data_IF_036086065698
#
_entry.id   IF_036086065698
#
_cell.length_a   1.000
_cell.length_b   1.000
_cell.length_c   1.000
_cell.angle_alpha   90.00
_cell.angle_beta   90.00
_cell.angle_gamma   90.00
#
_symmetry.space_group_name_H-M   'P 1'
#
loop_
_entity.id
_entity.type
_entity.pdbx_description
1 polymer ?
#
# COMPACT_ATOMS: atom_id res chain seq x y z
N UNK A 1 52.44 4.20 -25.98
CA UNK A 1 52.62 2.85 -25.78
C UNK A 1 51.92 1.74 -25.64
N UNK A 2 52.18 0.99 -26.45
CA UNK A 2 51.37 -0.05 -26.56
C UNK A 2 50.45 -1.16 -25.33
N UNK A 3 49.51 -0.77 -24.99
CA UNK A 3 49.23 -1.77 -23.85
C UNK A 3 49.60 -2.97 -23.48
N UNK A 4 49.39 -3.59 -24.84
CA UNK A 4 49.92 -5.29 -24.91
C UNK A 4 51.37 -5.47 -25.18
N UNK A 5 52.09 -4.38 -25.07
CA UNK A 5 53.61 -4.72 -24.92
C UNK A 5 54.22 -4.40 -23.52
N UNK A 6 53.33 -3.43 -22.76
CA UNK A 6 53.80 -3.08 -21.41
C UNK A 6 53.42 -3.76 -20.23
N UNK A 7 52.14 -4.60 -20.50
CA UNK A 7 51.72 -5.46 -19.38
C UNK A 7 51.97 -6.41 -19.12
N UNK A 8 53.10 -7.14 -20.20
CA UNK A 8 53.76 -8.25 -19.54
C UNK A 8 55.20 -8.04 -19.16
N UNK A 9 55.85 -6.75 -19.57
CA UNK A 9 57.06 -6.29 -19.07
C UNK A 9 56.59 -5.78 -17.71
N UNK A 10 55.37 -5.21 -17.44
CA UNK A 10 55.20 -4.45 -15.91
C UNK A 10 55.13 -5.60 -14.53
N UNK A 11 53.90 -6.61 -15.36
CA UNK A 11 54.44 -7.96 -14.35
C UNK A 11 55.43 -8.67 -14.30
N UNK A 12 56.36 -8.97 -15.50
CA UNK A 12 58.06 -9.17 -15.09
C UNK A 12 58.21 -8.40 -14.02
N UNK A 13 58.15 -7.41 -13.28
CA UNK A 13 58.60 -6.45 -12.45
C UNK A 13 58.49 -7.13 -11.29
N UNK A 14 59.62 -7.87 -10.46
CA UNK A 14 59.07 -8.49 -8.79
C UNK A 14 58.54 -7.25 -8.13
N UNK A 15 59.00 -6.38 -8.20
CA UNK A 15 58.33 -5.33 -6.81
C UNK A 15 56.70 -5.09 -7.38
N UNK A 16 56.43 -5.10 -8.42
CA UNK A 16 54.88 -4.84 -9.58
C UNK A 16 54.15 -6.37 -8.48
N UNK A 17 54.51 -7.19 -8.96
CA UNK A 17 54.28 -8.38 -8.57
C UNK A 17 53.74 -8.59 -7.17
N UNK A 18 54.75 -8.54 -6.42
CA UNK A 18 54.93 -8.33 -4.68
C UNK A 18 53.76 -7.54 -4.33
N UNK A 19 53.40 -6.87 -5.08
CA UNK A 19 52.61 -5.57 -4.85
C UNK A 19 50.93 -5.95 -4.76
N UNK A 20 50.94 -6.59 -6.25
CA UNK A 20 49.68 -6.92 -6.63
C UNK A 20 49.08 -8.44 -5.71
N UNK A 21 50.33 -9.19 -5.67
CA UNK A 21 50.21 -10.27 -4.34
C UNK A 21 49.91 -10.08 -3.14
N UNK A 22 50.27 -9.26 -2.35
CA UNK A 22 49.76 -8.55 -1.42
C UNK A 22 48.58 -7.48 -1.38
N UNK A 23 48.23 -6.94 -2.16
CA UNK A 23 46.93 -6.37 -2.71
C UNK A 23 45.80 -7.21 -2.90
N UNK A 24 45.91 -8.24 -3.96
CA UNK A 24 44.87 -9.27 -4.15
C UNK A 24 43.79 -9.53 -2.86
N UNK A 25 44.66 -10.28 -1.94
CA UNK A 25 43.76 -10.69 -0.81
C UNK A 25 42.76 -9.56 -0.14
N UNK A 26 43.28 -8.77 -0.21
CA UNK A 26 42.32 -7.37 0.25
C UNK A 26 41.57 -7.44 -0.62
N UNK A 27 41.74 -6.75 -1.55
CA UNK A 27 40.93 -6.56 -2.77
C UNK A 27 39.45 -7.72 -2.72
N UNK A 28 39.79 -8.99 -2.77
CA UNK A 28 39.18 -9.98 -3.04
C UNK A 28 38.33 -9.94 -1.43
N UNK A 29 38.60 -10.26 -0.39
CA UNK A 29 37.71 -10.29 0.71
C UNK A 29 36.73 -8.55 0.45
N UNK A 30 37.03 -7.83 0.18
CA UNK A 30 36.32 -6.21 -0.15
C UNK A 30 34.89 -6.91 -1.09
N UNK A 31 35.76 -7.33 -2.40
CA UNK A 31 35.23 -7.38 -3.44
C UNK A 31 33.70 -8.43 -2.84
N UNK A 32 34.01 -9.51 -2.26
CA UNK A 32 33.73 -10.81 -1.74
C UNK A 32 32.47 -10.19 -0.44
N UNK A 33 32.76 -9.79 0.30
CA UNK A 33 31.82 -8.95 1.04
C UNK A 33 30.84 -7.77 0.56
N UNK A 34 31.42 -7.22 -0.70
CA UNK A 34 30.32 -6.26 -1.65
C UNK A 34 29.35 -6.98 -2.47
N UNK A 35 30.04 -8.48 -3.37
CA UNK A 35 29.11 -9.68 -3.58
C UNK A 35 27.88 -10.31 -2.89
N UNK A 36 28.22 -9.89 -1.77
CA UNK A 36 27.44 -11.08 -0.72
C UNK A 36 26.24 -9.70 -0.17
N UNK A 37 27.18 -8.95 -0.11
CA UNK A 37 25.18 -6.98 0.20
C UNK A 37 24.93 -7.40 -0.98
N UNK A 38 24.95 -7.20 -2.31
CA UNK A 38 24.04 -7.42 -3.50
C UNK A 38 23.73 -9.11 -3.35
N UNK A 39 23.79 -10.07 -3.10
CA UNK A 39 22.99 -10.97 -3.29
C UNK A 39 22.06 -11.06 -1.94
N UNK A 40 22.62 -10.55 -1.06
CA UNK A 40 21.37 -10.58 -0.29
C UNK A 40 20.27 -9.46 -0.42
N UNK A 41 20.49 -8.05 -1.25
CA UNK A 41 19.80 -7.26 -1.60
C UNK A 41 18.88 -7.66 -2.35
N UNK A 42 19.31 -8.35 -3.59
CA UNK A 42 18.33 -9.54 -4.54
C UNK A 42 17.37 -9.97 -3.89
N UNK A 43 18.11 -11.21 -2.93
CA UNK A 43 17.32 -12.18 -2.44
C UNK A 43 15.69 -11.28 -1.72
N UNK A 44 16.22 -10.14 -0.83
CA UNK A 44 15.19 -9.55 -0.44
C UNK A 44 14.55 -8.82 -1.09
N UNK A 45 14.22 -8.63 -2.22
CA UNK A 45 13.99 -8.43 -3.20
C UNK A 45 12.90 -9.19 -4.20
N UNK A 46 13.91 -10.57 -4.45
CA UNK A 46 13.04 -11.54 -4.44
C UNK A 46 11.87 -12.18 -3.73
N UNK A 47 12.21 -12.28 -2.29
CA UNK A 47 11.63 -13.05 -1.46
C UNK A 47 10.25 -11.92 -0.74
N UNK A 48 9.99 -10.58 -0.69
CA UNK A 48 9.38 -9.11 -0.50
C UNK A 48 8.08 -9.79 -0.67
N UNK A 49 7.20 -9.43 0.09
CA UNK A 49 5.55 -9.35 -0.41
C UNK A 49 5.16 -7.89 -0.58
N UNK A 50 4.51 -8.18 -1.86
CA UNK A 50 3.93 -6.86 -2.46
C UNK A 50 2.82 -6.64 -1.65
N UNK A 51 1.97 -7.58 -1.19
CA UNK A 51 1.18 -7.46 -0.16
C UNK A 51 1.28 -5.76 1.03
N UNK A 52 2.17 -6.40 0.93
CA UNK A 52 2.87 -5.34 2.52
C UNK A 52 2.56 -3.65 1.83
N UNK A 53 3.03 -3.55 0.39
CA UNK A 53 2.24 -2.13 -0.15
C UNK A 53 1.13 -1.87 -0.52
N UNK A 54 0.57 -3.14 -1.12
CA UNK A 54 -1.04 -3.03 -1.57
C UNK A 54 -1.82 -4.04 -1.90
N UNK A 55 -2.88 -4.54 -1.31
CA UNK A 55 -3.56 -5.59 -1.36
C UNK A 55 -5.48 -5.07 -1.02
N UNK A 56 -6.04 -5.92 -1.51
CA UNK A 56 -7.59 -5.76 -1.51
C UNK A 56 -7.66 -6.30 -0.32
N UNK A 57 -9.00 -5.73 0.87
CA UNK A 57 -8.94 -6.00 2.12
C UNK A 57 -10.60 -5.68 2.06
N UNK A 58 -10.82 -6.95 2.61
CA UNK A 58 -12.71 -6.74 3.12
C UNK A 58 -12.48 -6.36 4.08
N UNK A 59 -13.80 -5.20 4.47
CA UNK A 59 -14.08 -4.71 6.02
C UNK A 59 -15.92 -4.92 5.81
N UNK A 60 -16.12 -4.24 6.80
CA UNK A 60 -17.45 -4.86 7.13
C UNK A 60 -18.34 -3.38 5.98
N UNK A 61 -19.67 -3.67 5.43
CA UNK A 61 -20.94 -3.07 4.72
C UNK A 61 -21.10 -2.01 6.01
N UNK A 62 -22.12 -0.77 6.12
CA UNK A 62 -22.94 -0.24 6.56
C UNK A 62 -24.01 -0.47 7.72
N UNK A 63 -24.15 -2.33 6.84
CA UNK A 63 -25.23 -2.36 7.78
C UNK A 63 -24.45 -4.01 8.95
N UNK A 64 -23.86 -4.23 8.28
CA UNK A 64 -22.70 -5.28 9.49
C UNK A 64 -23.30 -4.89 10.94
N UNK A 65 -22.81 -4.21 11.41
CA UNK A 65 -22.95 -3.96 13.12
C UNK A 65 -23.80 -2.84 13.25
N UNK A 66 -24.82 -2.33 12.64
CA UNK A 66 -25.76 -1.76 12.51
C UNK A 66 -27.02 -2.11 13.73
N UNK A 67 -27.47 -1.79 14.44
CA UNK A 67 -28.41 -2.13 15.17
C UNK A 67 -29.80 -2.81 14.15
N UNK A 68 -29.98 -3.63 14.70
CA UNK A 68 -31.19 -4.78 13.23
C UNK A 68 -30.37 -4.64 12.30
N UNK A 69 -29.55 -4.87 12.33
CA UNK A 69 -28.34 -4.83 10.55
C UNK A 69 -29.02 -3.59 9.81
N UNK A 70 -29.35 -2.51 10.43
CA UNK A 70 -29.85 -0.95 9.40
C UNK A 70 -28.83 -0.21 9.25
N UNK A 71 -28.78 0.95 8.48
CA UNK A 71 -27.48 1.72 7.89
C UNK A 71 -27.09 2.59 8.73
N UNK A 72 -26.06 2.07 9.48
CA UNK A 72 -24.92 2.47 10.58
C UNK A 72 -23.92 4.04 10.23
N UNK A 73 -24.23 4.97 10.90
CA UNK A 73 -23.57 5.87 10.71
C UNK A 73 -21.92 6.06 10.77
N UNK A 74 -20.49 6.77 10.39
CA UNK A 74 -19.49 6.97 11.31
C UNK A 74 -19.28 7.87 12.15
N UNK A 75 -20.32 8.83 12.37
CA UNK A 75 -20.41 9.80 13.31
C UNK A 75 -21.64 10.69 13.55
N UNK A 76 -22.06 10.78 14.64
CA UNK A 76 -23.36 11.72 14.77
C UNK A 76 -23.37 13.07 13.92
N UNK A 77 -22.06 13.55 13.64
CA UNK A 77 -22.21 14.70 12.57
C UNK A 77 -22.47 14.35 11.10
N UNK A 78 -21.72 13.37 10.70
CA UNK A 78 -22.41 12.89 9.05
C UNK A 78 -24.16 12.46 9.11
N UNK A 79 -24.85 11.85 10.07
CA UNK A 79 -25.91 11.59 9.91
C UNK A 79 -26.60 13.40 9.64
N UNK A 80 -25.93 14.10 10.57
CA UNK A 80 -26.98 15.26 10.54
C UNK A 80 -26.68 16.24 9.12
N UNK A 81 -24.79 16.06 8.42
CA UNK A 81 -24.89 16.75 7.64
C UNK A 81 -25.45 15.83 6.15
N UNK A 82 -25.67 14.25 6.43
CA UNK A 82 -27.20 13.88 5.37
C UNK A 82 -28.02 14.11 5.78
N UNK A 83 -28.87 14.32 6.84
CA UNK A 83 -30.11 14.68 7.45
C UNK A 83 -30.30 16.81 6.24
N UNK A 84 -29.37 17.26 6.83
CA UNK A 84 -29.28 18.74 6.27
C UNK A 84 -29.42 18.84 4.65
N UNK A 85 -28.70 18.23 4.06
CA UNK A 85 -28.82 18.39 2.32
C UNK A 85 -29.79 17.20 2.11
N UNK A 86 -30.56 16.35 2.82
CA UNK A 86 -31.83 16.16 2.22
C UNK A 86 -33.31 17.07 2.48
N UNK A 87 -33.17 17.73 3.71
CA UNK A 87 -34.02 18.44 4.14
C UNK A 87 -34.14 19.64 3.33
N UNK A 88 -32.68 20.08 2.86
CA UNK A 88 -32.67 21.09 1.30
C UNK A 88 -33.15 20.48 0.31
N UNK A 89 -32.79 19.26 -0.17
CA UNK A 89 -33.59 18.99 -1.45
C UNK A 89 -34.71 19.23 -1.11
N UNK A 90 -35.13 18.04 -0.08
CA UNK A 90 -36.86 18.26 -0.81
C UNK A 90 -37.66 19.32 0.01
N UNK A 91 -36.67 20.47 0.50
CA UNK A 91 -37.69 21.16 0.82
C UNK A 91 -37.86 22.94 -0.59
N UNK A 92 -36.96 22.19 -1.16
CA UNK A 92 -36.88 23.46 -2.46
C UNK A 92 -36.68 24.29 -2.68
N UNK A 93 -36.31 25.00 -0.87
CA UNK A 93 -36.59 26.63 -0.46
C UNK A 93 -37.89 27.05 0.18
N UNK A 94 -38.43 26.14 0.61
CA UNK A 94 -39.70 26.16 1.57
C UNK A 94 -38.71 25.81 2.84
N UNK A 95 -38.87 27.06 3.70
CA UNK A 95 -38.49 27.54 5.35
C UNK A 95 -38.75 26.29 6.06
N UNK A 96 -40.86 26.84 6.40
CA UNK A 96 -41.84 25.81 7.06
C UNK A 96 -41.28 24.07 6.90
N UNK A 97 -41.37 23.86 5.54
CA UNK A 97 -40.62 22.33 5.26
C UNK A 97 -39.48 21.95 5.47
N UNK A 98 -38.85 23.32 5.60
CA UNK A 98 -36.70 22.50 5.97
C UNK A 98 -37.13 22.31 7.79
N UNK A 99 -37.49 23.12 7.94
CA UNK A 99 -38.04 23.25 9.59
C UNK A 99 -38.59 21.75 10.24
N UNK A 100 -39.93 21.74 9.54
CA UNK A 100 -40.53 20.50 9.75
C UNK A 100 -39.53 19.09 9.23
N UNK A 101 -38.86 19.20 8.19
CA UNK A 101 -37.88 17.86 8.15
C UNK A 101 -36.87 17.75 9.21
N UNK A 102 -36.44 19.13 9.77
CA UNK A 102 -35.41 19.01 10.82
C UNK A 102 -35.60 18.50 12.21
N UNK A 103 -36.76 18.79 12.40
CA UNK A 103 -37.76 18.79 13.31
C UNK A 103 -38.29 17.10 13.81
N UNK A 104 -37.99 16.11 12.48
CA UNK A 104 -38.72 15.02 12.05
C UNK A 104 -39.64 14.78 12.82
N UNK A 105 -40.67 16.31 11.72
CA UNK A 105 -41.84 15.47 11.99
C UNK A 105 -42.72 15.41 10.71
N UNK A 106 -41.96 14.95 9.37
CA UNK A 106 -42.11 14.53 8.54
C UNK A 106 -41.38 13.55 7.93
N UNK A 107 -41.86 12.46 7.29
CA UNK A 107 -41.38 10.91 7.39
C UNK A 107 -41.37 11.39 5.66
N UNK A 108 -40.15 10.84 5.09
CA UNK A 108 -39.82 10.05 3.45
C UNK A 108 -38.74 9.48 3.34
N UNK A 109 -39.04 8.76 2.41
CA UNK A 109 -37.74 7.62 1.77
C UNK A 109 -36.33 8.13 1.86
N UNK A 110 -36.46 9.03 1.43
CA UNK A 110 -35.12 10.36 1.00
C UNK A 110 -34.50 10.71 2.75
N UNK A 111 -35.05 10.67 3.49
CA UNK A 111 -34.89 11.16 4.74
C UNK A 111 -33.89 10.12 5.56
N UNK A 112 -32.91 10.46 5.79
CA UNK A 112 -31.86 9.31 6.56
C UNK A 112 -32.43 9.08 8.25
N UNK A 113 -31.85 7.94 8.10
CA UNK A 113 -32.57 7.69 9.72
C UNK A 113 -31.45 7.03 10.69
N UNK A 114 -31.34 7.20 11.55
CA UNK A 114 -30.20 6.59 12.76
C UNK A 114 -30.79 5.46 13.17
N UNK A 115 -31.15 4.60 12.45
CA UNK A 115 -31.80 3.34 13.42
C UNK A 115 -30.88 2.66 13.49
N UNK A 116 -29.81 2.22 12.55
CA UNK A 116 -28.48 1.73 12.91
C UNK A 116 -27.64 2.01 13.57
N UNK A 117 -27.61 3.66 14.53
CA UNK A 117 -26.84 4.54 15.00
C UNK A 117 -25.22 4.58 14.14
N UNK A 118 -24.19 4.98 15.37
CA UNK A 118 -23.18 5.22 14.99
C UNK A 118 -22.49 4.65 15.08
N UNK A 119 -21.06 4.61 14.87
CA UNK A 119 -19.81 4.00 15.23
C UNK A 119 -19.23 2.87 14.05
N UNK A 120 -19.58 3.18 12.87
CA UNK A 120 -19.16 2.73 11.58
C UNK A 120 -17.83 2.89 11.61
N UNK A 121 -16.86 1.70 11.23
CA UNK A 121 -15.85 0.96 11.39
C UNK A 121 -15.76 0.31 9.97
N UNK A 122 -14.87 1.02 8.79
CA UNK A 122 -14.95 0.30 7.78
C UNK A 122 -13.79 -0.89 7.58
N UNK A 123 -13.07 -0.82 8.93
CA UNK A 123 -12.00 -2.06 8.79
C UNK A 123 -12.62 -3.06 10.10
N UNK A 124 -14.00 -2.72 10.49
CA UNK A 124 -14.08 -4.04 11.25
C UNK A 124 -14.34 -4.93 10.16
N UNK A 125 -14.37 -6.46 10.41
CA UNK A 125 -14.57 -7.56 10.07
C UNK A 125 -16.36 -7.73 9.88
N UNK A 126 -16.50 -8.11 8.29
CA UNK A 126 -18.18 -8.67 8.28
C UNK A 126 -18.65 -9.66 9.06
N UNK A 127 -19.66 -9.01 9.60
CA UNK A 127 -20.89 -9.96 9.72
C UNK A 127 -21.41 -11.08 8.80
N UNK A 128 -21.07 -12.17 9.47
CA UNK A 128 -21.59 -13.15 9.02
C UNK A 128 -22.85 -13.72 9.03
N UNK A 129 -23.93 -12.90 9.30
CA UNK A 129 -25.60 -12.95 9.23
C UNK A 129 -25.84 -11.73 8.88
N UNK A 130 -25.04 -10.80 8.47
CA UNK A 130 -25.21 -9.57 7.61
C UNK A 130 -25.93 -9.37 6.51
N UNK A 131 -27.38 -9.40 6.38
CA UNK A 131 -28.66 -9.37 5.04
C UNK A 131 -27.74 -9.03 4.29
N UNK A 132 -27.18 -7.34 4.09
CA UNK A 132 -26.87 -7.04 3.35
C UNK A 132 -25.63 -7.19 2.31
N UNK A 133 -24.75 -7.89 3.06
CA UNK A 133 -23.53 -7.82 2.20
C UNK A 133 -22.94 -9.98 2.59
N UNK A 134 -24.11 -10.46 3.11
CA UNK A 134 -23.55 -12.28 3.43
C UNK A 134 -22.89 -12.48 3.75
N UNK A 135 -22.29 -11.59 4.87
CA UNK A 135 -21.05 -12.05 5.48
C UNK A 135 -19.70 -11.27 4.61
N UNK A 136 -19.86 -11.58 3.35
CA UNK A 136 -18.50 -10.67 2.27
C UNK A 136 -18.07 -9.64 2.60
N UNK A 137 -18.88 -8.65 2.95
CA UNK A 137 -18.27 -7.54 3.13
C UNK A 137 -18.46 -6.40 1.85
N UNK A 138 -17.36 -5.50 2.39
CA UNK A 138 -17.04 -4.26 0.86
C UNK A 138 -15.49 -4.54 0.69
N UNK A 139 -14.94 -4.63 -0.50
CA UNK A 139 -13.81 -4.41 -0.74
C UNK A 139 -12.99 -3.19 -0.92
N UNK A 140 -12.16 -2.83 -0.38
CA UNK A 140 -11.28 -1.83 -0.20
C UNK A 140 -9.72 -2.05 -0.56
N UNK A 141 -9.31 -1.20 -1.16
CA UNK A 141 -7.95 -1.46 -1.50
C UNK A 141 -6.72 -0.79 -0.61
N UNK A 142 -6.40 -1.29 0.52
CA UNK A 142 -5.10 -0.92 1.34
C UNK A 142 -4.02 -0.43 0.30
N UNK A 143 -2.96 0.93 0.85
CA UNK A 143 -2.39 1.64 0.32
C UNK A 143 -1.54 1.68 1.65
N UNK A 144 -0.20 1.32 1.34
CA UNK A 144 0.72 1.56 2.66
C UNK A 144 0.90 3.23 2.75
N UNK A 145 1.45 3.69 3.94
CA UNK A 145 2.05 4.84 4.16
C UNK A 145 3.33 5.42 3.75
N UNK A 146 4.08 5.22 2.75
CA UNK A 146 5.26 5.12 1.62
C UNK A 146 6.15 5.90 2.59
N UNK A 147 5.66 7.32 3.76
CA UNK A 147 6.60 7.62 4.84
C UNK A 147 7.16 6.40 5.77
N UNK A 148 6.07 5.45 6.14
CA UNK A 148 5.99 4.63 7.01
C UNK A 148 6.73 3.00 6.70
N UNK A 149 6.88 2.69 5.69
CA UNK A 149 7.36 2.04 4.63
C UNK A 149 8.69 0.93 5.82
N UNK A 150 8.49 -0.46 5.98
CA UNK A 150 9.41 -1.26 7.04
C UNK A 150 9.22 -2.68 5.91
N UNK A 151 10.54 -2.91 6.46
CA UNK A 151 11.18 -4.41 5.98
C UNK A 151 11.14 -4.91 4.32
N UNK A 152 10.41 -5.61 3.49
CA UNK A 152 9.88 -6.15 2.48
C UNK A 152 9.28 -5.03 1.48
N UNK A 153 8.60 -4.26 2.32
CA UNK A 153 7.91 -3.23 1.50
C UNK A 153 9.37 -1.71 0.87
N UNK A 154 9.39 -1.30 2.03
CA UNK A 154 10.51 -0.78 1.75
C UNK A 154 11.34 -1.03 0.74
N UNK A 155 11.97 -2.35 0.76
CA UNK A 155 13.07 -2.72 -0.34
C UNK A 155 12.01 -2.91 -1.81
N UNK A 156 10.85 -3.28 -1.79
CA UNK A 156 10.38 -3.23 -2.78
C UNK A 156 9.73 -2.05 -3.83
N UNK A 157 9.62 -0.93 -2.74
CA UNK A 157 9.25 0.37 -3.01
C UNK A 157 10.07 1.18 -4.06
N UNK A 158 9.46 1.20 -5.28
CA UNK A 158 10.48 1.95 -6.36
C UNK A 158 9.85 3.69 -6.42
N UNK A 159 8.10 3.58 -5.98
CA UNK A 159 7.83 4.78 -6.23
C UNK A 159 6.58 4.78 -6.55
N UNK A 160 5.68 6.23 -6.43
CA UNK A 160 4.44 5.70 -6.46
C UNK A 160 4.18 7.18 -7.35
N UNK A 161 3.10 7.47 -8.41
CA UNK A 161 2.45 8.26 -8.76
C UNK A 161 1.66 8.56 -9.20
N UNK A 162 0.21 9.91 -9.88
CA UNK A 162 -0.43 9.78 -9.91
C UNK A 162 -1.07 10.21 -11.50
N UNK A 163 -1.39 8.81 -12.10
CA UNK A 163 -1.87 9.13 -13.37
C UNK A 163 -2.56 10.86 -13.58
N UNK A 164 -2.85 10.70 -15.13
CA UNK A 164 -4.06 11.81 -15.19
C UNK A 164 -5.49 11.86 -15.11
N UNK A 165 -6.23 10.08 -14.91
CA UNK A 165 -7.07 9.71 -14.31
C UNK A 165 -7.32 10.16 -12.54
N UNK A 166 -6.20 10.52 -11.96
CA UNK A 166 -6.28 10.92 -10.50
C UNK A 166 -5.57 9.70 -9.49
N UNK A 167 -5.50 8.62 -10.57
CA UNK A 167 -5.51 7.05 -10.04
C UNK A 167 -4.02 7.04 -9.29
N UNK A 168 -3.79 6.61 -7.71
CA UNK A 168 -2.45 5.39 -7.68
C UNK A 168 -1.87 4.77 -8.38
N UNK A 169 -0.41 5.36 -8.87
CA UNK A 169 -0.14 3.81 -9.29
C UNK A 169 1.31 3.53 -8.42
N UNK A 170 1.44 2.20 -7.72
CA UNK A 170 3.06 2.07 -7.58
C UNK A 170 3.56 1.33 -7.92
N UNK A 171 4.68 1.85 -8.28
CA UNK A 171 6.01 1.07 -8.93
C UNK A 171 6.70 0.08 -7.75
N UNK A 172 6.94 -0.86 -8.05
CA UNK A 172 7.74 -2.00 -7.50
C UNK A 172 9.07 -2.21 -8.40
N UNK A 173 10.21 -2.78 -7.79
CA UNK A 173 10.83 -3.55 -8.08
C UNK A 173 10.83 -5.17 -8.64
N UNK A 174 11.28 -5.60 -9.70
CA UNK A 174 11.06 -6.51 -10.57
C UNK A 174 11.48 -7.84 -9.62
N UNK A 175 10.57 -8.88 -8.77
CA UNK A 175 11.10 -9.75 -8.14
C UNK A 175 11.42 -11.12 -8.70
N UNK A 176 11.25 -11.30 -9.82
CA UNK A 176 11.49 -12.09 -11.41
C UNK A 176 13.39 -11.98 -11.38
N UNK A 177 13.80 -11.02 -11.77
CA UNK A 177 14.42 -10.22 -12.35
C UNK A 177 15.85 -10.43 -11.44
N UNK A 178 14.98 -9.80 -9.93
CA UNK A 178 16.17 -10.26 -8.95
C UNK A 178 16.50 -11.38 -8.11
N UNK A 179 15.41 -12.15 -8.52
CA UNK A 179 15.70 -13.62 -8.65
C UNK A 179 16.48 -14.65 -9.61
N UNK A 180 16.38 -14.39 -10.83
CA UNK A 180 17.24 -14.30 -11.94
C UNK A 180 19.13 -13.85 -11.73
N UNK A 181 18.60 -12.81 -11.02
CA UNK A 181 20.14 -11.98 -10.76
C UNK A 181 20.96 -13.00 -10.04
N UNK A 182 20.27 -13.13 -8.78
CA UNK A 182 20.67 -14.09 -7.74
C UNK A 182 20.79 -15.49 -8.02
N UNK A 183 20.33 -15.85 -9.14
CA UNK A 183 20.45 -17.60 -9.21
C UNK A 183 21.95 -17.59 -10.38
N UNK A 184 21.73 -16.47 -11.19
CA UNK A 184 22.96 -16.27 -12.33
C UNK A 184 24.45 -16.13 -11.17
N UNK A 185 24.12 -15.61 -10.20
CA UNK A 185 25.41 -15.57 -9.36
C UNK A 185 25.92 -16.42 -8.48
N UNK A 186 24.90 -17.73 -8.33
CA UNK A 186 25.11 -18.76 -7.63
C UNK A 186 25.62 -20.03 -8.07
N UNK A 187 25.45 -19.56 -9.82
CA UNK A 187 25.90 -20.87 -10.73
C UNK A 187 24.60 -21.45 -11.20
#
# INVERSE_FOLDING_TARGET
>A
AHPDVQGPRLLGNARIKAAIEEGLPVLEAETQIEAEKVLKRWWSIATADAADLSRIERGACRYCHGIDHQFQWRTQREFEEALFEAAKELSNGNEDMFDAIMAGQIEHPSIPKIDGGTGYRRKATPHPDCPECEGDGIETVFLADTRELKDGAAILFDGAKVNVKGQIEIATLDRLKALESAAKHLG
#
